data_IF_403363882318
#
_entry.id   IF_403363882318
#
_cell.length_a   1.000
_cell.length_b   1.000
_cell.length_c   1.000
_cell.angle_alpha   90.00
_cell.angle_beta   90.00
_cell.angle_gamma   90.00
#
_symmetry.space_group_name_H-M   'P 1'
#
loop_
_entity.id
_entity.type
_entity.pdbx_description
1 polymer ?
#
# COMPACT_ATOMS: atom_id res chain seq x y z
N UNK A 1 8.01 12.35 16.09
CA UNK A 1 7.41 11.48 14.59
C UNK A 1 8.33 10.71 13.83
N UNK A 2 9.63 11.25 13.65
CA UNK A 2 10.63 11.06 12.85
C UNK A 2 11.94 9.74 13.95
N UNK A 3 11.69 9.97 15.29
CA UNK A 3 12.43 9.20 15.81
C UNK A 3 11.78 8.07 16.69
N UNK A 4 10.83 8.10 17.14
CA UNK A 4 9.77 6.85 16.71
C UNK A 4 10.37 5.65 15.37
N UNK A 5 10.34 6.20 14.45
CA UNK A 5 10.00 5.65 12.93
C UNK A 5 11.90 5.34 12.63
N UNK A 6 12.42 5.76 13.11
CA UNK A 6 14.11 5.66 12.77
C UNK A 6 14.59 3.99 14.04
N UNK A 7 13.97 4.93 15.50
CA UNK A 7 13.68 3.37 16.35
C UNK A 7 13.43 1.95 15.89
N UNK A 8 12.05 2.40 14.63
CA UNK A 8 11.32 0.67 14.05
C UNK A 8 12.14 0.81 12.91
N UNK A 9 13.37 1.20 12.53
CA UNK A 9 13.89 1.27 11.10
C UNK A 9 15.21 1.75 11.24
N UNK A 10 15.91 0.88 11.34
CA UNK A 10 17.47 1.25 12.13
C UNK A 10 17.99 2.13 10.84
N UNK A 11 18.15 1.32 9.46
CA UNK A 11 18.21 1.87 7.64
C UNK A 11 17.35 3.14 7.28
N UNK A 12 16.84 3.64 8.60
CA UNK A 12 15.68 5.09 7.78
C UNK A 12 17.07 5.65 7.16
N UNK A 13 16.77 5.92 5.80
CA UNK A 13 17.26 7.21 5.28
C UNK A 13 16.23 7.99 4.88
N UNK A 14 16.29 9.24 5.21
CA UNK A 14 15.80 10.89 5.30
C UNK A 14 16.52 11.27 3.91
N UNK A 15 16.09 12.27 2.87
CA UNK A 15 16.47 13.17 2.07
C UNK A 15 15.35 14.38 2.03
N UNK A 16 16.06 15.61 1.47
CA UNK A 16 15.00 16.22 0.90
C UNK A 16 15.35 16.94 -0.46
N UNK A 17 14.59 17.26 -1.42
CA UNK A 17 14.81 17.47 -2.03
C UNK A 17 13.62 18.79 -3.18
N UNK A 18 14.34 19.42 -3.82
CA UNK A 18 13.56 20.77 -4.35
C UNK A 18 12.68 20.20 -5.51
N UNK A 19 11.48 20.87 -5.18
CA UNK A 19 10.32 20.24 -6.56
C UNK A 19 10.27 21.67 -7.01
N UNK A 20 9.80 22.10 -7.77
CA UNK A 20 9.71 23.63 -8.45
C UNK A 20 9.30 24.52 -7.63
N UNK A 21 8.23 24.55 -6.90
CA UNK A 21 7.89 25.12 -5.89
C UNK A 21 7.46 25.13 -4.56
N UNK A 22 8.64 23.83 -4.49
CA UNK A 22 8.24 23.61 -2.75
C UNK A 22 9.38 22.59 -2.23
N UNK A 23 9.47 21.97 -1.54
CA UNK A 23 10.27 20.70 -1.10
C UNK A 23 9.63 19.70 -0.51
N UNK A 24 10.54 18.38 -1.21
CA UNK A 24 9.68 17.19 -0.59
C UNK A 24 10.53 16.49 -0.03
N UNK A 25 10.26 15.73 0.97
CA UNK A 25 10.53 14.95 2.35
C UNK A 25 10.51 13.90 1.65
N UNK A 26 11.46 13.16 1.48
CA UNK A 26 11.48 11.46 0.74
C UNK A 26 12.38 10.40 2.49
N UNK A 27 11.51 9.38 3.06
CA UNK A 27 11.91 8.85 3.64
C UNK A 27 11.80 7.38 2.88
N UNK A 28 13.52 6.58 3.35
CA UNK A 28 13.31 5.23 2.80
C UNK A 28 13.75 4.67 3.68
N UNK A 29 12.79 3.49 3.63
CA UNK A 29 13.57 2.58 5.06
C UNK A 29 12.71 0.82 4.19
N UNK A 30 13.60 -0.48 4.78
CA UNK A 30 13.36 -1.59 4.28
C UNK A 30 12.20 -2.04 5.47
N UNK A 31 11.54 -2.31 4.72
CA UNK A 31 10.02 -2.95 5.55
C UNK A 31 9.77 -4.53 5.33
N UNK A 32 10.07 -5.15 6.47
CA UNK A 32 9.39 -6.33 7.12
C UNK A 32 8.46 -6.73 5.99
N UNK A 33 8.16 -7.99 5.59
CA UNK A 33 6.80 -8.19 5.11
C UNK A 33 6.55 -9.94 5.43
N UNK A 34 6.02 -10.18 6.82
CA UNK A 34 5.92 -11.67 7.49
C UNK A 34 5.58 -12.35 6.69
N UNK A 35 6.27 -13.38 6.58
CA UNK A 35 6.34 -15.07 5.55
C UNK A 35 6.56 -14.22 4.14
N UNK A 36 7.31 -12.93 3.54
CA UNK A 36 7.73 -12.70 2.45
C UNK A 36 8.93 -12.00 2.49
N UNK A 37 9.78 -11.69 1.02
CA UNK A 37 10.89 -10.93 1.18
C UNK A 37 10.39 -9.54 1.23
N UNK A 38 11.59 -9.12 2.31
CA UNK A 38 11.23 -7.59 3.00
C UNK A 38 11.38 -6.82 1.26
N UNK A 39 10.47 -5.41 1.67
CA UNK A 39 10.62 -4.50 0.60
C UNK A 39 11.47 -3.19 1.05
N UNK A 40 11.71 -2.52 0.00
CA UNK A 40 12.44 -0.89 -0.11
C UNK A 40 11.08 0.23 0.02
N UNK A 41 11.07 0.81 0.73
CA UNK A 41 9.82 1.34 0.65
C UNK A 41 10.25 3.07 0.27
N UNK A 42 9.34 3.71 -0.33
CA UNK A 42 9.65 4.89 0.19
C UNK A 42 8.12 6.12 -0.15
N UNK A 43 8.57 6.71 1.00
CA UNK A 43 7.08 7.85 1.20
C UNK A 43 7.58 9.07 1.04
N UNK A 44 7.37 9.56 0.26
CA UNK A 44 7.60 11.16 -0.36
C UNK A 44 6.23 11.88 0.09
N UNK A 45 6.60 13.03 0.43
CA UNK A 45 6.11 13.96 1.33
C UNK A 45 6.29 15.55 0.97
N UNK A 46 5.44 15.78 -0.47
CA UNK A 46 5.49 17.32 -0.77
C UNK A 46 4.43 18.21 0.55
N UNK A 47 5.52 19.64 0.79
CA UNK A 47 4.71 20.23 2.08
C UNK A 47 3.76 20.86 1.64
N UNK A 48 3.34 21.22 -0.06
CA UNK A 48 1.89 21.56 0.29
C UNK A 48 0.59 20.82 0.34
N UNK A 49 1.19 19.37 0.74
CA UNK A 49 0.18 17.86 0.00
C UNK A 49 0.72 17.17 1.81
N UNK A 50 0.92 17.35 2.50
CA UNK A 50 2.01 16.41 3.66
C UNK A 50 0.92 15.44 4.16
N UNK A 51 -0.57 15.96 4.19
CA UNK A 51 -1.57 15.03 4.65
C UNK A 51 -2.02 13.83 3.61
N UNK A 52 -1.23 14.00 2.05
CA UNK A 52 -1.17 13.04 1.11
C UNK A 52 -0.03 12.50 0.64
N UNK A 53 0.57 12.17 1.45
CA UNK A 53 2.41 10.96 0.69
C UNK A 53 1.90 10.15 -0.18
N UNK A 54 3.02 10.25 -1.38
CA UNK A 54 3.20 9.18 -2.12
C UNK A 54 4.21 8.04 -1.60
N UNK A 55 3.54 7.03 -1.83
CA UNK A 55 4.15 6.25 -1.44
C UNK A 55 4.45 4.83 -2.51
N UNK A 56 5.90 4.46 -2.43
CA UNK A 56 6.19 3.36 -3.34
C UNK A 56 6.69 2.05 -2.56
N UNK A 57 6.97 0.93 -3.22
CA UNK A 57 7.47 -0.19 -2.71
C UNK A 57 8.33 -0.85 -4.09
N UNK A 58 10.07 -1.43 -4.35
CA UNK A 58 10.34 -2.22 -5.16
C UNK A 58 9.37 -3.57 -5.16
N UNK A 59 10.16 -4.29 -5.86
CA UNK A 59 9.34 -5.72 -6.36
C UNK A 59 8.55 -5.73 -7.48
N UNK A 60 7.36 -6.58 -7.10
CA UNK A 60 6.71 -6.92 -7.92
C UNK A 60 5.59 -5.74 -8.14
N UNK A 61 5.17 -5.48 -9.24
CA UNK A 61 4.13 -4.57 -9.38
C UNK A 61 2.26 -4.60 -10.07
N UNK A 62 2.82 -6.38 -9.88
CA UNK A 62 1.55 -7.03 -10.57
C UNK A 62 0.54 -6.65 -8.72
N UNK A 63 -0.86 -5.87 -8.72
CA UNK A 63 -1.45 -6.09 -7.71
C UNK A 63 -2.48 -4.62 -8.39
N UNK A 64 -3.89 -5.20 -7.77
CA UNK A 64 -5.01 -4.61 -7.92
C UNK A 64 -4.78 -2.73 -7.36
N UNK A 65 -3.87 -2.67 -6.33
CA UNK A 65 -3.60 -1.76 -5.38
C UNK A 65 -2.20 -0.87 -5.92
N UNK A 66 -2.16 -0.42 -7.15
CA UNK A 66 -0.92 0.10 -7.18
C UNK A 66 -1.43 0.60 -8.98
N UNK A 67 -0.73 2.34 -8.82
CA UNK A 67 -1.37 2.72 -10.00
C UNK A 67 0.15 3.60 -10.19
N UNK A 68 -0.02 3.78 -11.57
CA UNK A 68 0.87 4.35 -12.17
C UNK A 68 1.64 5.92 -11.57
N UNK A 69 2.69 6.60 -11.36
CA UNK A 69 2.74 7.44 -10.63
C UNK A 69 4.35 8.27 -11.45
N UNK A 70 4.43 9.30 -10.67
CA UNK A 70 6.22 9.82 -11.51
C UNK A 70 7.12 8.84 -10.90
N UNK A 71 7.75 8.28 -11.53
CA UNK A 71 8.86 7.46 -11.46
C UNK A 71 9.00 5.90 -11.02
N UNK A 72 7.32 5.63 -11.13
CA UNK A 72 7.22 4.34 -10.72
C UNK A 72 5.53 3.79 -10.73
N UNK A 73 5.47 2.81 -9.99
CA UNK A 73 4.25 2.55 -9.48
C UNK A 73 3.62 3.01 -8.15
N UNK A 74 2.88 3.83 -7.85
CA UNK A 74 2.41 3.95 -6.36
C UNK A 74 1.39 3.00 -5.82
N UNK A 75 1.47 3.32 -4.61
CA UNK A 75 0.81 1.79 -3.92
C UNK A 75 -0.73 2.45 -3.41
N UNK A 76 -1.84 1.97 -3.31
CA UNK A 76 -2.71 2.40 -3.26
C UNK A 76 -3.60 1.82 -1.47
N UNK A 77 -2.46 2.59 -0.30
CA UNK A 77 -2.78 2.10 1.04
C UNK A 77 -4.25 2.63 1.58
N UNK A 78 -4.49 3.41 0.98
CA UNK A 78 -6.39 3.56 1.59
C UNK A 78 -6.72 4.44 0.64
N UNK A 79 -8.05 4.81 0.27
CA UNK A 79 -9.46 5.25 -0.42
C UNK A 79 -9.40 6.79 -0.26
N UNK A 80 -9.39 7.54 -0.92
CA UNK A 80 -8.88 8.76 -1.18
C UNK A 80 -10.12 9.76 -0.12
N UNK A 81 -11.67 9.26 -0.50
CA UNK A 81 -12.69 9.27 -0.01
C UNK A 81 -13.03 8.89 1.60
N UNK A 82 -11.78 7.69 2.20
CA UNK A 82 -12.06 6.93 3.24
C UNK A 82 -12.00 8.16 4.45
N UNK A 83 -12.99 7.87 5.83
CA UNK A 83 -12.89 8.87 6.86
C UNK A 83 -11.37 8.59 7.32
N UNK A 84 -11.06 9.70 8.33
CA UNK A 84 -9.79 9.71 9.17
C UNK A 84 -9.63 8.65 9.87
N UNK A 85 -10.44 7.50 10.25
CA UNK A 85 -10.23 6.09 10.81
C UNK A 85 -9.39 5.73 10.15
N UNK A 86 -9.35 5.10 8.93
CA UNK A 86 -9.40 4.34 7.44
C UNK A 86 -8.40 4.64 6.68
N UNK A 87 -7.72 5.93 7.12
CA UNK A 87 -7.01 7.20 6.21
C UNK A 87 -5.57 7.25 7.37
N UNK A 88 -4.61 7.57 6.93
CA UNK A 88 -3.00 7.71 7.21
C UNK A 88 -3.65 9.63 7.42
N UNK A 89 -3.77 9.98 8.70
CA UNK A 89 -3.69 11.45 8.99
C UNK A 89 -2.00 12.15 9.54
N UNK A 90 -1.42 13.27 9.28
CA UNK A 90 -0.87 13.57 9.84
C UNK A 90 0.14 13.75 11.61
N UNK A 91 -1.49 13.39 12.43
CA UNK A 91 -1.24 13.55 13.28
C UNK A 91 -1.01 11.72 13.95
N UNK A 92 -1.23 10.94 13.28
CA UNK A 92 -0.80 8.97 13.53
C UNK A 92 0.64 9.21 13.35
N UNK A 93 1.36 10.05 12.53
CA UNK A 93 2.96 10.06 12.66
C UNK A 93 3.13 8.98 11.74
N UNK A 94 4.34 9.06 10.88
CA UNK A 94 5.22 8.16 10.19
C UNK A 94 5.34 6.73 10.73
N UNK A 95 5.56 6.60 12.15
CA UNK A 95 5.73 4.96 12.07
C UNK A 95 4.42 4.09 11.40
N UNK A 96 3.22 5.27 12.03
CA UNK A 96 1.74 4.53 11.72
C UNK A 96 0.95 4.52 10.06
N UNK A 97 2.21 4.75 9.59
CA UNK A 97 2.06 5.18 7.73
C UNK A 97 2.80 4.02 7.59
N UNK A 98 4.36 3.67 8.01
CA UNK A 98 4.94 2.50 7.45
C UNK A 98 4.10 0.69 7.93
N UNK A 99 3.32 0.84 9.15
CA UNK A 99 2.74 -0.31 9.74
C UNK A 99 1.42 -0.43 8.77
N UNK A 100 0.80 0.55 7.78
CA UNK A 100 -0.41 0.57 7.00
C UNK A 100 0.10 0.02 6.01
N UNK A 101 1.83 0.67 5.55
CA UNK A 101 2.09 0.22 4.28
C UNK A 101 3.13 -1.40 4.67
N UNK A 102 3.22 -2.18 5.10
CA UNK A 102 3.45 -3.49 5.35
C UNK A 102 1.98 -4.38 5.51
N UNK A 103 1.12 -3.96 5.94
CA UNK A 103 -0.25 -4.71 6.14
C UNK A 103 -0.39 -4.76 4.40
N UNK A 104 0.17 -3.27 3.84
CA UNK A 104 -1.11 -3.26 2.21
C UNK A 104 0.06 -4.64 1.52
N UNK A 105 1.35 -4.61 1.66
CA UNK A 105 2.39 -5.40 1.06
C UNK A 105 2.18 -6.94 1.40
N UNK A 106 1.77 -7.33 2.80
CA UNK A 106 1.43 -8.63 2.97
C UNK A 106 0.34 -8.89 2.09
N UNK A 107 -0.80 -8.06 1.98
CA UNK A 107 -1.85 -8.33 1.19
C UNK A 107 -1.62 -8.78 0.01
N UNK A 108 -1.10 -7.49 -0.72
CA UNK A 108 -0.44 -8.02 -2.04
C UNK A 108 0.56 -9.07 -2.47
N UNK A 109 1.10 -9.63 -0.99
CA UNK A 109 2.38 -10.73 -1.32
C UNK A 109 0.86 -12.06 -1.08
N UNK A 110 -0.35 -11.98 -0.31
CA UNK A 110 -1.28 -13.32 -0.19
C UNK A 110 -2.02 -13.19 -1.76
N UNK A 111 -2.19 -12.25 -2.11
CA UNK A 111 -2.97 -12.11 -3.38
C UNK A 111 -2.42 -12.62 -4.59
N UNK A 112 -0.96 -12.16 -4.91
CA UNK A 112 -0.37 -13.12 -5.89
C UNK A 112 -0.09 -14.34 -5.92
N UNK A 113 -0.16 -14.93 -4.31
CA UNK A 113 0.14 -16.41 -4.37
C UNK A 113 -1.72 -16.78 -4.35
N UNK A 114 -2.73 -16.11 -3.53
CA UNK A 114 -4.13 -16.93 -3.45
C UNK A 114 -4.92 -16.26 -4.72
N UNK A 115 -4.55 -15.29 -5.42
CA UNK A 115 -5.39 -14.89 -6.45
C UNK A 115 -6.55 -14.06 -5.42
N UNK A 116 -7.08 -14.04 -3.77
CA UNK A 116 -7.64 -13.45 -3.08
C UNK A 116 -7.21 -12.53 -2.16
N UNK A 117 -7.94 -11.03 -2.23
CA UNK A 117 -7.38 -9.81 -1.29
C UNK A 117 -7.89 -10.27 0.02
N UNK A 118 -7.12 -9.92 0.74
CA UNK A 118 -7.38 -10.24 2.42
C UNK A 118 -8.14 -8.87 3.24
N UNK A 119 -9.28 -9.09 3.95
CA UNK A 119 -9.61 -8.13 4.20
C UNK A 119 -10.53 -6.85 3.53
N UNK A 120 -10.62 -5.59 4.55
CA UNK A 120 -11.26 -4.60 3.17
C UNK A 120 -10.64 -4.27 2.10
N UNK A 121 -11.36 -3.78 1.22
CA UNK A 121 -11.33 -3.48 -0.29
C UNK A 121 -12.36 -2.59 -0.77
N UNK A 122 -11.67 -1.28 -1.03
CA UNK A 122 -12.18 -0.33 -1.93
C UNK A 122 -13.04 -0.56 -3.12
N UNK A 123 -14.02 -0.33 -3.95
CA UNK A 123 -14.71 -0.69 -5.07
C UNK A 123 -13.76 -0.62 -5.86
N UNK A 124 -12.56 -1.68 -6.85
CA UNK A 124 -11.98 -1.41 -7.58
C UNK A 124 -12.95 -1.02 -9.08
N UNK A 125 -13.51 -0.39 -9.81
CA UNK A 125 -14.20 -0.28 -10.81
C UNK A 125 -13.90 -1.59 -11.62
N UNK A 126 -14.14 -2.25 -12.10
CA UNK A 126 -14.20 -3.96 -12.82
C UNK A 126 -13.70 -3.31 -13.61
N UNK A 127 -12.62 -3.60 -14.10
CA UNK A 127 -12.24 -3.82 -15.79
C UNK A 127 -13.05 -5.33 -16.02
N UNK A 128 -13.79 -4.28 -17.04
CA UNK A 128 -15.12 -5.21 -18.17
C UNK A 128 -14.85 -6.51 -18.30
N UNK A 129 -13.32 -7.30 -18.26
CA UNK A 129 -13.30 -8.66 -18.20
C UNK A 129 -13.04 -9.16 -16.59
N UNK A 130 -13.13 -8.69 -16.13
CA UNK A 130 -12.88 -9.61 -14.26
C UNK A 130 -14.42 -10.05 -13.93
N UNK A 131 -15.35 -9.08 -14.19
CA UNK A 131 -16.82 -9.39 -13.96
C UNK A 131 -17.56 -10.64 -14.44
N UNK A 132 -16.44 -11.11 -15.43
CA UNK A 132 -17.07 -12.46 -16.25
C UNK A 132 -16.79 -13.86 -16.03
N UNK A 133 -15.76 -13.80 -15.21
CA UNK A 133 -14.86 -14.52 -14.55
C UNK A 133 -15.81 -14.91 -12.79
N UNK A 134 -15.68 -14.01 -12.06
CA UNK A 134 -16.67 -14.30 -11.09
C UNK A 134 -17.41 -14.98 -11.03
N UNK A 135 -18.60 -14.43 -12.27
CA UNK A 135 -20.16 -15.50 -12.42
C UNK A 135 -20.38 -16.64 -13.38
N UNK A 136 -18.91 -16.77 -13.02
CA UNK A 136 -18.44 -18.51 -14.00
C UNK A 136 -18.03 -19.66 -12.89
N UNK A 137 -17.83 -19.44 -12.18
CA UNK A 137 -17.42 -20.56 -11.38
C UNK A 137 -19.09 -21.19 -10.10
N UNK A 138 -19.22 -22.67 -11.13
CA UNK A 138 -20.71 -23.15 -10.24
C UNK A 138 -20.16 -23.31 -8.99
N UNK A 139 -21.07 -22.85 -8.14
CA UNK A 139 -21.18 -23.31 -6.88
C UNK A 139 -21.24 -24.68 -6.79
N UNK A 140 -19.89 -25.18 -6.01
CA UNK A 140 -19.64 -26.81 -5.85
C UNK A 140 -20.21 -26.62 -4.17
N UNK A 141 -21.90 -27.03 -4.23
CA UNK A 141 -22.37 -27.66 -2.65
C UNK A 141 -22.83 -28.84 -3.55
N UNK A 142 -21.81 -29.45 -2.82
CA UNK A 142 -21.77 -31.14 -3.29
C UNK A 142 -22.71 -31.47 -1.79
N UNK A 143 -24.18 -31.70 -1.58
CA UNK A 143 -24.80 -32.38 -0.35
C UNK A 143 -24.16 -33.70 -0.53
N UNK A 144 -23.65 -34.36 0.26
CA UNK A 144 -23.54 -35.39 0.61
C UNK A 144 -24.71 -36.18 1.98
N UNK A 145 -25.73 -36.83 1.95
CA UNK A 145 -26.23 -38.19 2.83
C UNK A 145 -27.35 -39.14 2.66
N UNK A 146 -26.85 -40.02 2.05
CA UNK A 146 -27.38 -41.10 2.26
C UNK A 146 -29.31 -41.32 1.60
#
# INVERSE_FOLDING_TARGET
MEAELRAAYPDLHVRRRRADRSWVHVYTATVAVPGYPSRVVTAEFDRRFASHPEVYADGPTESPHRFDGRGGTRLCVWYHSDPPERRWVPEDGLLRLFGMVQTHLLKEAWWRESGHWVGDEAPHSARPDQARLDQARPDHTTGDTL
#
